data_IF_781237301659
#
_entry.id   IF_781237301659
#
_cell.length_a   1.000
_cell.length_b   1.000
_cell.length_c   1.000
_cell.angle_alpha   90.00
_cell.angle_beta   90.00
_cell.angle_gamma   90.00
#
_symmetry.space_group_name_H-M   'P 1'
#
loop_
_entity.id
_entity.type
_entity.pdbx_description
1 polymer ?
#
# COMPACT_ATOMS: atom_id res chain seq x y z
N UNK A 1 -4.31 -13.10 0.07
CA UNK A 1 -5.42 -11.98 -0.57
C UNK A 1 -6.76 -11.89 0.32
N UNK A 2 -6.97 -10.34 0.26
CA UNK A 2 -8.27 -10.26 0.89
C UNK A 2 -9.04 -9.18 -0.35
N UNK A 3 -10.44 -9.29 -0.36
CA UNK A 3 -11.29 -8.45 -0.82
C UNK A 3 -12.14 -6.98 0.01
N UNK A 4 -12.06 -6.23 -0.79
CA UNK A 4 -12.13 -4.83 -0.29
C UNK A 4 -13.16 -4.60 -1.71
N UNK A 5 -14.40 -3.87 -0.59
CA UNK A 5 -15.78 -3.36 -2.00
C UNK A 5 -16.05 -1.92 -1.65
N UNK A 6 -15.66 -0.97 -2.74
CA UNK A 6 -16.42 -0.06 -2.69
C UNK A 6 -17.16 0.56 -3.92
N UNK A 7 -18.56 0.55 -3.38
CA UNK A 7 -19.85 0.88 -4.06
C UNK A 7 -20.16 -0.27 -4.71
N UNK A 8 -19.99 -0.36 -6.25
CA UNK A 8 -20.73 -1.87 -6.80
C UNK A 8 -19.05 -2.59 -7.68
N UNK A 9 -17.87 -1.75 -7.02
CA UNK A 9 -16.75 -2.72 -7.41
C UNK A 9 -15.56 -3.43 -6.50
N UNK A 10 -15.27 -4.19 -6.32
CA UNK A 10 -14.48 -5.05 -5.64
C UNK A 10 -12.85 -4.80 -6.17
N UNK A 11 -11.92 -4.96 -5.23
CA UNK A 11 -10.83 -4.67 -5.50
C UNK A 11 -10.20 -6.05 -4.79
N UNK A 12 -9.73 -7.10 -4.83
CA UNK A 12 -9.09 -8.38 -3.94
C UNK A 12 -7.87 -8.24 -4.27
N UNK A 13 -7.22 -7.91 -3.47
CA UNK A 13 -6.00 -7.64 -2.93
C UNK A 13 -5.03 -9.04 -2.96
N UNK A 14 -4.54 -9.04 -3.92
CA UNK A 14 -3.48 -10.27 -4.39
C UNK A 14 -1.78 -9.88 -3.98
N UNK A 15 -1.58 -9.83 -2.89
CA UNK A 15 -0.08 -9.49 -2.44
C UNK A 15 1.13 -10.49 -2.27
N UNK A 16 2.24 -10.51 -3.18
CA UNK A 16 3.13 -11.41 -2.86
C UNK A 16 4.58 -10.65 -2.63
N UNK A 17 5.36 -11.16 -1.17
CA UNK A 17 6.45 -10.63 -1.18
C UNK A 17 7.39 -10.77 -0.95
N UNK A 18 8.03 -9.83 -2.18
CA UNK A 18 9.33 -9.83 -2.75
C UNK A 18 10.66 -10.06 -1.76
N UNK A 19 10.41 -8.97 -0.78
CA UNK A 19 11.99 -8.64 -0.19
C UNK A 19 11.66 -8.44 0.94
N UNK A 20 12.07 -9.36 2.18
CA UNK A 20 12.15 -8.88 3.62
C UNK A 20 13.52 -8.28 4.68
N UNK A 21 14.09 -7.44 4.87
CA UNK A 21 15.13 -7.08 5.72
C UNK A 21 14.65 -6.81 6.83
N UNK A 22 14.83 -7.89 7.75
CA UNK A 22 14.49 -8.25 9.10
C UNK A 22 14.71 -6.84 10.00
N UNK A 23 13.51 -6.52 10.48
CA UNK A 23 13.36 -5.68 11.29
C UNK A 23 13.94 -4.14 10.81
N UNK A 24 13.71 -3.63 9.21
CA UNK A 24 14.44 -2.93 8.39
C UNK A 24 13.62 -2.31 7.32
N UNK A 25 13.60 -3.55 6.83
CA UNK A 25 12.19 -3.18 5.12
C UNK A 25 11.09 -4.21 4.76
N UNK A 26 10.37 -4.31 4.11
CA UNK A 26 9.71 -4.60 3.42
C UNK A 26 8.97 -4.71 2.13
N UNK A 27 9.42 -5.05 1.08
CA UNK A 27 8.35 -4.76 -0.07
C UNK A 27 8.10 -5.92 -0.97
N UNK A 28 6.79 -6.04 -1.12
CA UNK A 28 5.37 -6.60 -1.78
C UNK A 28 5.17 -6.42 -2.67
N UNK A 29 4.17 -7.18 -3.65
CA UNK A 29 3.76 -6.77 -5.07
C UNK A 29 2.66 -6.24 -4.66
N UNK A 30 1.80 -5.75 -5.20
CA UNK A 30 0.72 -5.08 -5.02
C UNK A 30 -0.04 -5.32 -6.47
N UNK A 31 -1.64 -6.03 -6.66
CA UNK A 31 -2.06 -6.38 -7.68
C UNK A 31 -3.46 -6.54 -7.19
N UNK A 32 -4.56 -6.49 -7.80
CA UNK A 32 -6.10 -6.59 -7.73
C UNK A 32 -5.96 -7.76 -8.54
N UNK A 33 -7.03 -8.97 -8.58
CA UNK A 33 -7.61 -9.97 -8.85
C UNK A 33 -8.35 -9.20 -10.28
N UNK A 34 -9.02 -8.30 -9.88
CA UNK A 34 -10.22 -7.94 -11.13
C UNK A 34 -9.64 -7.00 -12.12
N UNK A 35 -8.22 -6.59 -11.56
CA UNK A 35 -7.92 -5.31 -13.04
C UNK A 35 -6.50 -5.35 -12.89
N UNK A 36 -6.03 -5.38 -14.51
CA UNK A 36 -4.53 -5.11 -14.96
C UNK A 36 -3.97 -3.79 -14.12
N UNK A 37 -2.86 -4.16 -13.95
CA UNK A 37 -1.69 -3.39 -12.89
C UNK A 37 -0.86 -3.77 -12.07
N UNK A 38 0.12 -3.38 -11.33
CA UNK A 38 0.95 -3.80 -10.76
C UNK A 38 2.04 -2.71 -10.09
N UNK A 39 1.72 -2.95 -8.95
CA UNK A 39 2.82 -1.81 -8.03
C UNK A 39 3.50 -3.07 -6.74
N UNK A 40 4.65 -2.02 -6.86
CA UNK A 40 5.89 -2.45 -5.88
C UNK A 40 5.50 -1.43 -4.45
N UNK A 41 5.02 -2.01 -3.29
CA UNK A 41 4.75 -1.14 -2.33
C UNK A 41 6.08 -1.71 -1.06
N UNK A 42 6.85 -0.88 -0.56
CA UNK A 42 7.92 -0.78 0.24
C UNK A 42 7.80 0.16 1.42
N UNK A 43 7.82 -0.97 2.18
CA UNK A 43 8.00 -0.17 3.94
C UNK A 43 9.28 -0.38 4.63
N UNK A 44 9.91 1.28 4.37
CA UNK A 44 11.35 1.50 5.19
C UNK A 44 10.79 1.65 6.69
N UNK A 45 11.88 1.30 7.71
CA UNK A 45 12.04 1.54 8.73
C UNK A 45 13.44 2.45 8.93
N UNK A 46 12.93 3.76 9.13
CA UNK A 46 14.52 4.29 9.63
C UNK A 46 14.02 5.18 11.10
N UNK A 47 15.39 4.58 11.94
CA UNK A 47 15.73 5.16 13.19
C UNK A 47 15.81 6.27 13.33
N UNK A 48 15.18 7.00 14.36
CA UNK A 48 15.17 8.14 14.53
C UNK A 48 14.92 9.17 15.81
N UNK A 49 16.56 8.37 16.40
CA UNK A 49 16.27 8.54 17.96
C UNK A 49 15.18 7.73 19.25
N UNK A 50 14.31 8.49 19.71
CA UNK A 50 13.78 7.57 20.16
C UNK A 50 12.03 7.56 19.47
N UNK A 51 12.35 7.66 18.05
CA UNK A 51 11.08 6.91 17.33
C UNK A 51 11.54 6.50 16.15
N UNK A 52 10.71 5.77 15.14
CA UNK A 52 10.81 5.41 13.77
C UNK A 52 10.17 6.04 13.30
N UNK A 53 10.88 6.50 12.12
CA UNK A 53 10.38 7.30 10.78
C UNK A 53 9.65 5.94 9.96
N UNK A 54 8.65 5.76 9.76
CA UNK A 54 8.37 4.67 8.18
C UNK A 54 7.93 6.03 7.01
N UNK A 55 8.64 5.27 6.32
CA UNK A 55 8.74 5.44 4.66
C UNK A 55 7.73 4.65 4.12
N UNK A 56 6.69 4.80 3.64
CA UNK A 56 6.44 4.19 2.58
C UNK A 56 6.56 4.64 0.78
N UNK A 57 6.98 3.66 0.16
CA UNK A 57 7.25 3.93 -1.12
C UNK A 57 6.35 2.78 -1.71
N UNK A 58 5.34 3.68 -3.09
CA UNK A 58 4.12 2.89 -3.67
C UNK A 58 4.98 3.12 -4.86
N UNK A 59 5.59 2.09 -5.90
CA UNK A 59 5.75 2.23 -7.67
C UNK A 59 4.62 1.44 -8.08
N UNK A 60 4.51 1.98 -8.92
CA UNK A 60 3.14 1.64 -10.33
C UNK A 60 4.89 0.73 -11.00
N UNK A 61 4.64 -0.07 -11.33
CA UNK A 61 5.56 -1.57 -12.43
C UNK A 61 4.84 -1.63 -13.35
N UNK A 62 3.43 -1.61 -13.35
CA UNK A 62 2.33 -1.75 -14.77
C UNK A 62 1.76 -1.13 -14.86
N UNK A 63 0.96 -0.51 -15.42
CA UNK A 63 -0.19 0.76 -15.79
C UNK A 63 -1.56 -0.13 -14.95
N UNK A 64 -2.07 1.10 -14.22
CA UNK A 64 -3.69 0.46 -13.73
C UNK A 64 -4.21 1.18 -14.18
N UNK A 65 -6.44 1.06 -15.06
CA UNK A 65 -7.03 1.48 -15.64
C UNK A 65 -7.11 2.76 -15.48
N UNK A 66 -7.15 3.77 -16.20
CA UNK A 66 -7.28 5.06 -15.78
C UNK A 66 -9.10 5.66 -15.82
N UNK A 67 -9.71 4.54 -16.22
CA UNK A 67 -10.89 5.19 -16.71
C UNK A 67 -11.33 5.00 -14.83
N UNK A 68 -10.87 4.28 -14.25
CA UNK A 68 -11.22 3.77 -12.41
C UNK A 68 -10.87 5.50 -11.76
N UNK A 69 -11.83 5.86 -10.66
CA UNK A 69 -11.41 6.40 -10.27
C UNK A 69 -10.56 6.32 -9.63
N UNK A 70 -10.74 4.85 -7.92
CA UNK A 70 -9.80 4.88 -7.68
C UNK A 70 -8.37 4.07 -7.95
N UNK A 71 -7.82 4.48 -8.97
CA UNK A 71 -6.53 4.04 -9.51
C UNK A 71 -6.29 5.36 -10.04
N UNK A 72 -6.61 6.56 -9.80
CA UNK A 72 -6.24 8.05 -9.72
C UNK A 72 -5.57 8.10 -8.92
N UNK A 73 -4.36 8.67 -8.87
CA UNK A 73 -3.12 9.63 -8.62
C UNK A 73 -3.63 9.91 -6.86
N UNK A 74 -4.79 10.65 -7.27
CA UNK A 74 -5.05 11.27 -6.04
C UNK A 74 -5.79 10.53 -4.67
N UNK A 75 -6.16 8.95 -5.41
CA UNK A 75 -6.77 8.45 -5.02
C UNK A 75 -5.96 7.20 -4.02
N UNK A 76 -4.73 6.88 -4.76
CA UNK A 76 -3.91 6.35 -4.17
C UNK A 76 -3.54 7.26 -2.90
N UNK A 77 -2.91 7.94 -3.18
CA UNK A 77 -2.29 9.43 -2.20
C UNK A 77 -3.51 9.33 -1.20
N UNK A 78 -4.24 9.41 -1.17
CA UNK A 78 -5.09 9.39 0.11
C UNK A 78 -5.48 8.32 0.69
N UNK A 79 -5.54 7.10 -0.16
CA UNK A 79 -5.92 5.79 0.43
C UNK A 79 -4.79 5.55 1.46
N UNK A 80 -3.35 5.32 0.89
CA UNK A 80 -1.81 5.81 1.90
C UNK A 80 -1.75 6.40 3.13
N UNK A 81 -2.20 7.93 2.80
CA UNK A 81 -2.27 9.18 4.09
C UNK A 81 -3.14 8.58 4.84
N UNK A 82 -4.40 7.94 4.61
CA UNK A 82 -4.94 7.14 5.48
C UNK A 82 -4.61 6.04 6.53
N UNK A 83 -4.23 5.18 5.61
CA UNK A 83 -3.65 4.02 6.16
C UNK A 83 -2.65 3.99 6.87
N UNK A 84 -1.34 4.86 6.59
CA UNK A 84 -0.32 5.09 7.40
C UNK A 84 -0.83 6.51 8.97
N UNK A 85 -1.15 7.42 8.13
CA UNK A 85 -1.38 8.57 9.16
C UNK A 85 -2.40 8.22 10.24
N UNK A 86 -3.40 7.40 9.92
CA UNK A 86 -4.38 7.52 10.83
C UNK A 86 -4.26 5.77 11.50
N UNK A 87 -4.67 5.38 10.49
CA UNK A 87 -5.30 3.68 11.32
C UNK A 87 -3.84 2.92 11.71
N UNK A 88 -2.73 2.62 11.23
CA UNK A 88 -1.27 2.40 11.38
C UNK A 88 -0.61 2.93 12.91
N UNK A 89 -1.36 4.15 13.35
CA UNK A 89 -0.77 5.17 14.27
C UNK A 89 -1.33 4.80 15.11
N UNK A 90 -3.24 4.66 15.09
CA UNK A 90 -4.27 4.38 15.90
C UNK A 90 -3.72 2.99 16.56
N UNK A 91 -3.51 2.20 15.91
CA UNK A 91 -2.90 0.38 15.73
C UNK A 91 -1.64 0.06 17.03
N UNK A 92 -1.14 1.13 16.67
CA UNK A 92 0.28 1.20 17.38
C UNK A 92 0.18 1.65 18.95
N UNK A 93 -0.37 2.74 18.93
CA UNK A 93 -0.90 4.00 20.17
C UNK A 93 -1.72 3.07 21.14
N UNK A 94 -2.65 2.09 20.45
CA UNK A 94 -3.70 1.47 21.24
C UNK A 94 -2.73 0.23 22.16
#
# INVERSE_FOLDING_TARGET
>A
QFAVKVEARTFTHIWEVNQVVRLQKITYNWKYLEYPGSGDVTFELIPAQNHVMVKLVNKVTEDFPDDIPEFKRESCIKGWEYFIGQNLKAYLES
#
